data_IF_447035778715
#
_entry.id   IF_447035778715
#
_cell.length_a   1.000
_cell.length_b   1.000
_cell.length_c   1.000
_cell.angle_alpha   90.00
_cell.angle_beta   90.00
_cell.angle_gamma   90.00
#
_symmetry.space_group_name_H-M   'P 1'
#
loop_
_entity.id
_entity.type
_entity.pdbx_description
1 polymer ?
#
# COMPACT_ATOMS: atom_id res chain seq x y z
N UNK A 1 -18.04 -36.81 29.40
CA UNK A 1 -16.52 -36.02 28.76
C UNK A 1 -16.82 -36.02 27.63
N UNK A 2 -16.89 -35.17 26.31
CA UNK A 2 -17.03 -35.53 24.71
C UNK A 2 -15.89 -34.74 24.84
N UNK A 3 -14.87 -35.11 24.02
CA UNK A 3 -13.27 -34.32 23.71
C UNK A 3 -13.82 -34.63 22.38
N UNK A 4 -13.90 -32.89 22.02
CA UNK A 4 -13.36 -32.57 20.59
C UNK A 4 -12.25 -32.03 20.49
N UNK A 5 -11.54 -33.02 19.56
CA UNK A 5 -10.16 -32.73 19.27
C UNK A 5 -10.50 -31.63 17.82
N UNK A 6 -10.60 -30.88 17.58
CA UNK A 6 -10.92 -29.96 16.23
C UNK A 6 -9.54 -29.98 15.90
N UNK A 7 -8.69 -30.97 14.98
CA UNK A 7 -7.76 -30.02 14.24
C UNK A 7 -7.69 -29.40 13.26
N UNK A 8 -7.25 -28.39 13.35
CA UNK A 8 -6.74 -27.15 12.38
C UNK A 8 -5.79 -27.22 12.17
N UNK A 9 -5.79 -27.67 10.19
CA UNK A 9 -4.83 -27.33 9.10
C UNK A 9 -4.57 -25.84 9.08
N UNK A 10 -3.58 -25.18 9.62
CA UNK A 10 -2.62 -24.53 9.51
C UNK A 10 -2.21 -24.16 8.29
N UNK A 11 -3.12 -23.28 6.74
CA UNK A 11 -2.14 -23.08 5.81
C UNK A 11 -1.09 -21.85 5.96
N UNK A 12 -0.20 -22.63 5.23
CA UNK A 12 0.91 -20.86 5.55
C UNK A 12 0.72 -20.03 4.35
N UNK A 13 0.58 -19.10 5.09
CA UNK A 13 -0.06 -17.38 4.66
C UNK A 13 0.71 -16.45 4.70
N UNK A 14 1.25 -16.37 3.22
CA UNK A 14 2.11 -15.18 3.10
C UNK A 14 1.58 -14.32 3.68
N UNK A 15 2.38 -13.27 4.49
CA UNK A 15 2.30 -12.05 5.28
C UNK A 15 3.28 -11.09 4.57
N UNK A 16 2.11 -10.05 4.49
CA UNK A 16 2.33 -8.54 3.64
C UNK A 16 2.02 -7.78 4.94
N UNK A 17 3.10 -6.78 4.96
CA UNK A 17 3.03 -5.35 5.63
C UNK A 17 2.74 -3.97 4.81
N UNK A 18 2.24 -3.18 4.90
CA UNK A 18 2.53 -1.50 3.89
C UNK A 18 3.32 -1.18 4.62
N UNK A 19 4.30 -0.65 3.87
CA UNK A 19 5.54 0.00 3.96
C UNK A 19 5.11 1.24 4.20
N UNK A 20 5.67 2.06 5.17
CA UNK A 20 5.14 3.27 5.71
C UNK A 20 5.45 4.57 5.15
N UNK A 21 5.39 5.32 4.76
CA UNK A 21 5.67 6.49 3.67
C UNK A 21 5.83 7.88 4.54
N UNK A 22 6.66 8.68 4.73
CA UNK A 22 6.96 9.93 5.50
C UNK A 22 5.80 10.76 5.04
N UNK A 23 5.05 11.44 6.06
CA UNK A 23 4.09 12.59 5.98
C UNK A 23 4.36 13.68 4.71
N UNK A 24 5.39 14.17 4.50
CA UNK A 24 5.73 14.64 3.64
C UNK A 24 5.20 14.91 1.99
N UNK A 25 5.81 13.11 1.95
CA UNK A 25 5.57 12.26 0.70
C UNK A 25 4.11 12.06 0.60
N UNK A 26 3.46 11.81 1.71
CA UNK A 26 1.69 11.37 1.89
C UNK A 26 0.74 12.92 1.29
N UNK A 27 1.55 14.24 1.29
CA UNK A 27 0.60 15.39 0.78
C UNK A 27 1.06 16.02 -0.76
N UNK A 28 2.04 15.46 -1.41
CA UNK A 28 3.29 15.89 -2.16
C UNK A 28 2.24 15.60 -3.78
N UNK A 29 0.64 15.16 -3.78
CA UNK A 29 -0.21 14.90 -4.91
C UNK A 29 0.35 14.96 -6.80
N UNK A 30 0.18 13.57 -6.55
CA UNK A 30 0.17 13.86 -8.10
C UNK A 30 2.23 13.23 -8.67
N UNK A 31 2.77 14.27 -7.89
CA UNK A 31 4.26 14.12 -8.13
C UNK A 31 5.09 13.25 -7.43
N UNK A 32 4.12 12.38 -6.39
CA UNK A 32 4.90 11.11 -5.59
C UNK A 32 4.23 10.12 -6.46
N UNK A 33 3.55 10.41 -6.84
CA UNK A 33 3.01 8.96 -8.23
C UNK A 33 4.18 8.73 -9.02
N UNK A 34 4.06 9.94 -9.91
CA UNK A 34 5.07 10.29 -10.77
C UNK A 34 6.53 10.21 -10.15
N UNK A 35 7.25 10.47 -8.84
CA UNK A 35 8.59 10.21 -8.44
C UNK A 35 8.58 8.74 -8.31
N UNK A 36 7.39 8.00 -7.75
CA UNK A 36 7.49 7.02 -6.96
C UNK A 36 7.54 5.75 -9.02
N UNK A 37 6.86 6.22 -9.52
CA UNK A 37 7.10 5.16 -10.67
C UNK A 37 8.27 5.42 -11.91
N UNK A 38 8.40 7.01 -11.80
CA UNK A 38 9.98 7.12 -11.88
C UNK A 38 10.87 6.39 -11.09
N UNK A 39 10.95 6.05 -9.53
CA UNK A 39 11.87 5.51 -8.96
C UNK A 39 11.70 3.92 -9.46
N UNK A 40 10.84 3.32 -9.99
CA UNK A 40 10.29 2.25 -10.17
C UNK A 40 11.35 1.68 -11.40
N UNK A 41 10.94 3.18 -12.44
CA UNK A 41 11.28 2.89 -13.95
C UNK A 41 13.18 3.22 -13.99
N UNK A 42 13.37 4.34 -13.23
CA UNK A 42 14.88 4.28 -12.68
C UNK A 42 15.66 3.20 -11.92
N UNK A 43 15.28 2.55 -11.17
CA UNK A 43 15.44 1.60 -10.77
C UNK A 43 15.82 0.64 -11.83
N UNK A 44 14.92 0.10 -12.42
CA UNK A 44 14.87 -0.60 -13.80
C UNK A 44 15.81 -0.37 -14.90
N UNK A 45 15.74 0.79 -14.98
CA UNK A 45 17.32 1.31 -15.90
C UNK A 45 18.37 1.52 -15.54
N UNK A 46 18.52 2.17 -14.34
CA UNK A 46 19.78 1.83 -13.61
C UNK A 46 20.34 0.54 -12.82
N UNK A 47 20.41 -0.22 -12.95
CA UNK A 47 21.23 -1.19 -12.51
C UNK A 47 22.36 -0.92 -12.30
N UNK A 48 22.71 0.47 -11.16
CA UNK A 48 23.56 0.82 -10.68
C UNK A 48 23.35 0.67 -8.96
N UNK A 49 24.33 -0.09 -8.55
CA UNK A 49 24.14 -0.34 -6.88
C UNK A 49 24.48 0.45 -5.64
N UNK A 50 23.55 1.71 -5.95
CA UNK A 50 24.27 2.50 -5.17
C UNK A 50 22.74 2.58 -3.79
N UNK A 51 24.05 1.59 -2.61
CA UNK A 51 23.79 1.40 -1.35
C UNK A 51 22.83 2.12 -0.54
N UNK A 52 21.49 1.85 -0.50
CA UNK A 52 21.24 1.81 0.96
C UNK A 52 20.39 -0.11 1.53
N UNK A 53 21.38 -0.91 1.86
CA UNK A 53 20.73 -2.06 1.18
C UNK A 53 20.16 -2.36 3.07
N UNK A 54 19.09 -1.78 3.08
CA UNK A 54 18.16 -2.34 4.48
C UNK A 54 18.06 -3.74 4.28
N UNK A 55 18.72 -4.32 4.97
CA UNK A 55 18.76 -5.93 5.14
C UNK A 55 17.84 -6.38 5.87
N UNK A 56 16.38 -6.04 5.77
CA UNK A 56 15.51 -6.36 6.33
C UNK A 56 13.93 -6.67 5.52
N UNK A 57 14.49 -6.31 4.02
CA UNK A 57 13.47 -7.27 3.35
C UNK A 57 13.91 -7.87 1.96
N UNK A 58 14.35 -9.43 2.57
CA UNK A 58 14.67 -10.20 1.31
C UNK A 58 12.98 -10.71 0.86
N UNK A 59 12.22 -10.64 1.11
CA UNK A 59 10.51 -10.71 1.33
C UNK A 59 10.63 -9.90 -0.57
N UNK A 60 9.09 -10.69 -1.15
CA UNK A 60 8.96 -10.11 -2.46
C UNK A 60 8.12 -8.73 -2.17
N UNK A 61 8.79 -7.51 -2.50
CA UNK A 61 8.05 -6.42 -2.95
C UNK A 61 6.66 -6.30 -3.71
N UNK A 62 5.43 -6.43 -3.09
CA UNK A 62 4.18 -6.26 -4.02
C UNK A 62 3.91 -4.95 -3.95
N UNK A 63 3.62 -4.21 -5.23
CA UNK A 63 3.30 -3.12 -5.82
C UNK A 63 1.59 -3.25 -5.88
N UNK A 64 0.64 -2.56 -5.72
CA UNK A 64 -1.13 -2.75 -5.91
C UNK A 64 -1.10 -1.33 -6.49
N UNK A 65 -1.09 -1.19 -7.85
CA UNK A 65 -1.93 0.18 -8.34
C UNK A 65 -3.01 0.36 -8.41
N UNK A 66 -4.47 1.46 -8.10
CA UNK A 66 -5.55 1.11 -8.26
C UNK A 66 -5.72 1.86 -9.51
N UNK A 67 -6.95 1.18 -10.73
CA UNK A 67 -7.31 2.07 -12.10
C UNK A 67 -7.97 3.42 -11.40
N UNK A 68 -8.10 4.13 -12.38
CA UNK A 68 -9.41 5.08 -11.99
C UNK A 68 -10.19 4.64 -11.74
N UNK A 69 -11.13 3.58 -12.30
CA UNK A 69 -12.69 3.29 -12.27
C UNK A 69 -12.40 2.70 -10.97
N UNK A 70 -11.97 2.10 -10.34
CA UNK A 70 -11.46 1.46 -8.75
C UNK A 70 -11.41 2.98 -7.77
N UNK A 71 -10.63 3.57 -8.26
CA UNK A 71 -10.04 5.10 -7.25
C UNK A 71 -11.78 5.68 -7.05
N UNK A 72 -12.88 5.89 -8.54
CA UNK A 72 -13.89 6.24 -8.29
C UNK A 72 -14.57 5.77 -7.28
N UNK A 73 -14.73 4.24 -7.40
CA UNK A 73 -15.22 3.17 -6.74
C UNK A 73 -15.44 3.26 -4.98
N UNK A 74 -13.72 3.90 -5.05
CA UNK A 74 -13.12 3.83 -3.41
C UNK A 74 -13.89 5.18 -3.21
N UNK A 75 -13.44 6.53 -3.99
CA UNK A 75 -14.19 7.75 -3.11
C UNK A 75 -15.96 7.67 -2.97
N UNK A 76 -16.49 7.03 -3.81
CA UNK A 76 -18.09 6.32 -3.73
C UNK A 76 -18.29 5.62 -2.51
N UNK A 77 -17.31 4.92 -2.12
CA UNK A 77 -17.80 4.11 -1.43
C UNK A 77 -17.77 4.69 -0.15
N UNK A 78 -16.73 5.47 0.47
CA UNK A 78 -16.33 6.51 1.09
C UNK A 78 -17.32 7.45 1.30
N UNK A 79 -17.94 8.41 0.32
CA UNK A 79 -18.59 8.67 0.71
C UNK A 79 -20.46 8.65 1.60
N UNK A 80 -20.63 7.75 1.17
CA UNK A 80 -21.70 6.69 2.04
C UNK A 80 -21.54 7.14 3.36
N UNK A 81 -20.07 7.66 4.17
CA UNK A 81 -19.84 7.64 5.63
C UNK A 81 -20.11 9.05 5.99
N UNK A 82 -21.12 9.69 5.57
CA UNK A 82 -21.18 11.02 5.63
C UNK A 82 -20.89 10.90 7.34
N UNK A 83 -21.62 10.89 8.30
CA UNK A 83 -21.34 11.20 9.38
C UNK A 83 -19.59 11.03 9.96
N UNK A 84 -18.82 10.21 9.29
CA UNK A 84 -17.18 10.20 9.68
C UNK A 84 -16.42 10.97 9.24
N UNK A 85 -16.86 11.50 7.61
CA UNK A 85 -16.47 11.78 6.35
C UNK A 85 -16.63 13.68 6.90
N UNK A 86 -15.49 13.94 7.55
CA UNK A 86 -15.48 15.38 7.86
C UNK A 86 -14.93 16.16 6.76
N UNK A 87 -15.04 17.71 6.49
CA UNK A 87 -14.27 18.05 5.49
C UNK A 87 -12.81 17.64 5.44
N UNK A 88 -11.61 17.66 6.23
CA UNK A 88 -10.08 17.51 6.68
C UNK A 88 -9.95 16.04 5.72
N UNK A 89 -11.28 15.34 6.47
CA UNK A 89 -10.89 13.70 6.01
C UNK A 89 -11.52 13.64 4.14
N UNK A 90 -12.33 14.32 3.55
CA UNK A 90 -12.13 14.69 2.40
C UNK A 90 -11.36 15.18 1.53
N UNK A 91 -10.36 15.91 1.85
CA UNK A 91 -8.84 15.98 1.37
C UNK A 91 -7.79 14.74 1.40
N UNK A 92 -8.16 13.90 2.41
CA UNK A 92 -7.37 12.71 2.57
C UNK A 92 -7.51 11.92 1.93
N UNK A 93 -9.33 11.65 1.94
CA UNK A 93 -9.54 10.76 0.16
C UNK A 93 -9.18 10.71 -0.95
N UNK A 94 -8.90 12.56 -1.39
CA UNK A 94 -8.52 12.65 -2.59
C UNK A 94 -7.09 12.70 -2.44
N UNK A 95 -6.41 13.28 -1.68
CA UNK A 95 -5.07 13.62 -1.71
C UNK A 95 -4.08 12.54 -1.26
N UNK A 96 -4.44 11.23 -0.73
CA UNK A 96 -3.51 9.98 -0.31
C UNK A 96 -3.13 8.89 -0.85
N UNK A 97 -1.86 9.43 -1.06
CA UNK A 97 -1.42 8.01 -1.65
C UNK A 97 -2.04 6.76 -2.13
N UNK A 98 -2.28 6.53 -0.96
CA UNK A 98 -2.91 5.12 -0.40
C UNK A 98 -3.97 4.80 -1.00
N UNK A 99 -4.80 5.28 -1.72
CA UNK A 99 -6.28 5.89 -2.55
C UNK A 99 -5.71 4.87 -4.18
N UNK A 100 -4.54 5.26 -4.40
CA UNK A 100 -3.80 4.56 -5.61
C UNK A 100 -2.75 4.00 -5.81
N UNK A 101 -1.71 3.93 -4.70
CA UNK A 101 -1.04 2.90 -4.78
C UNK A 101 -0.60 2.47 -3.36
N UNK A 102 -0.43 1.38 -3.38
CA UNK A 102 -0.55 0.61 -2.31
C UNK A 102 1.07 -0.48 -2.24
N UNK A 103 1.90 -0.17 -1.89
CA UNK A 103 3.47 -0.98 -1.25
C UNK A 103 3.25 -1.61 -0.13
N UNK A 104 4.00 -3.01 -0.28
CA UNK A 104 3.66 -3.97 0.72
C UNK A 104 5.12 -5.09 0.37
N UNK A 105 5.49 -4.96 2.13
CA UNK A 105 7.02 -5.73 1.97
C UNK A 105 6.20 -7.50 2.52
N UNK A 106 7.01 -8.49 2.29
CA UNK A 106 6.74 -9.68 2.68
C UNK A 106 7.21 -9.82 4.16
N UNK A 107 6.98 -10.09 4.74
CA UNK A 107 7.39 -10.49 6.39
C UNK A 107 8.22 -11.68 6.30
N UNK A 108 7.23 -13.12 5.77
CA UNK A 108 7.55 -14.01 5.92
C UNK A 108 6.65 -15.13 4.68
#
# INVERSE_FOLDING_TARGET
>A
MIKTGIKFKFQPVALFTLDSVSILRKYLFFLDALFSYSEYLHNSMTNRPTGTKDKRSGGNKAMFVADMADYRLGCKSMSYHESQLVWYRKFYVIFSRYMYINTYDQIA
#
